data_IF_858916193787
#
_entry.id   IF_858916193787
#
_cell.length_a   1.000
_cell.length_b   1.000
_cell.length_c   1.000
_cell.angle_alpha   90.00
_cell.angle_beta   90.00
_cell.angle_gamma   90.00
#
_symmetry.space_group_name_H-M   'P 1'
#
loop_
_entity.id
_entity.type
_entity.pdbx_description
1 polymer ?
#
# COMPACT_ATOMS: atom_id res chain seq x y z
N UNK A 1 -7.42 -4.68 16.24
CA UNK A 1 -7.72 -5.96 15.64
C UNK A 1 -6.69 -6.24 14.70
N UNK A 2 -5.38 -7.29 14.29
CA UNK A 2 -4.92 -7.44 13.47
C UNK A 2 -5.19 -8.42 12.03
N UNK A 3 -5.53 -7.76 11.30
CA UNK A 3 -6.11 -8.28 9.63
C UNK A 3 -4.71 -9.02 8.38
N UNK A 4 -4.66 -9.97 8.53
CA UNK A 4 -3.45 -10.22 7.64
C UNK A 4 -4.41 -10.39 6.12
N UNK A 5 -4.13 -9.89 4.98
CA UNK A 5 -4.77 -9.83 3.85
C UNK A 5 -3.70 -10.78 3.19
N UNK A 6 -4.22 -11.50 2.06
CA UNK A 6 -3.50 -12.19 1.21
C UNK A 6 -4.24 -11.96 0.24
N UNK A 7 -3.30 -11.25 -1.41
CA UNK A 7 -4.18 -11.06 -2.17
C UNK A 7 -2.96 -12.48 -3.52
N UNK A 8 -4.28 -13.23 -3.74
CA UNK A 8 -3.69 -14.07 -4.98
C UNK A 8 -4.16 -13.36 -6.85
N UNK A 9 -4.38 -12.16 -6.64
CA UNK A 9 -5.06 -11.80 -7.80
C UNK A 9 -4.11 -10.43 -8.51
N UNK A 10 -4.36 -10.54 -10.04
CA UNK A 10 -3.54 -9.50 -10.60
C UNK A 10 -3.76 -8.24 -9.94
N UNK A 11 -2.44 -7.34 -10.02
CA UNK A 11 -2.40 -6.00 -9.21
C UNK A 11 -3.26 -4.96 -9.02
N UNK A 12 -4.00 -4.99 -10.25
CA UNK A 12 -5.24 -4.40 -10.34
C UNK A 12 -6.61 -4.72 -9.34
N UNK A 13 -7.00 -5.84 -9.23
CA UNK A 13 -7.80 -6.23 -8.24
C UNK A 13 -7.36 -6.30 -7.13
N UNK A 14 -6.02 -6.13 -6.72
CA UNK A 14 -5.55 -6.21 -5.77
C UNK A 14 -5.70 -4.67 -4.97
N UNK A 15 -5.31 -3.96 -5.83
CA UNK A 15 -5.46 -2.26 -5.54
C UNK A 15 -6.97 -1.99 -5.51
N UNK A 16 -7.57 -2.57 -5.90
CA UNK A 16 -8.96 -2.10 -5.72
C UNK A 16 -9.45 -3.12 -4.65
N UNK A 17 -9.71 -4.03 -4.38
CA UNK A 17 -9.74 -4.60 -2.94
C UNK A 17 -9.01 -3.57 -2.17
N UNK A 18 -7.99 -3.75 -1.92
CA UNK A 18 -6.83 -2.96 -1.25
C UNK A 18 -8.15 -1.45 -0.64
N UNK A 19 -8.18 -0.32 -1.99
CA UNK A 19 -8.54 0.81 -1.49
C UNK A 19 -10.40 1.04 -1.16
N UNK A 20 -10.70 -0.14 -1.21
CA UNK A 20 -12.37 -0.10 -0.47
C UNK A 20 -12.08 -0.94 0.86
N UNK A 21 -10.79 -1.71 1.52
CA UNK A 21 -11.16 -1.75 2.81
C UNK A 21 -10.38 -1.18 3.49
N UNK A 22 -9.30 -0.23 2.65
CA UNK A 22 -8.90 1.08 3.62
C UNK A 22 -9.96 1.77 3.82
N UNK A 23 -10.72 2.25 2.96
CA UNK A 23 -11.74 3.24 3.04
C UNK A 23 -13.03 2.80 3.77
N UNK A 24 -13.24 1.59 3.75
CA UNK A 24 -14.62 1.08 4.68
C UNK A 24 -13.94 0.85 6.15
N UNK A 25 -12.89 0.58 6.86
CA UNK A 25 -12.32 0.15 7.41
C UNK A 25 -11.85 1.56 8.22
N UNK A 26 -11.34 3.08 7.74
CA UNK A 26 -10.31 3.87 7.88
C UNK A 26 -9.01 3.27 8.37
N UNK A 27 -8.63 2.18 7.52
CA UNK A 27 -7.43 1.87 8.03
C UNK A 27 -6.08 3.05 7.74
N UNK A 28 -5.59 2.91 9.18
CA UNK A 28 -4.40 4.19 9.45
C UNK A 28 -3.21 3.40 8.51
N UNK A 29 -3.24 2.27 8.75
CA UNK A 29 -1.71 1.71 7.82
C UNK A 29 -1.85 0.48 7.25
N UNK A 30 -0.67 0.12 6.30
CA UNK A 30 -1.09 -0.96 5.79
C UNK A 30 0.88 -1.60 5.35
N UNK A 31 0.53 -2.96 6.31
CA UNK A 31 2.14 -3.34 6.64
C UNK A 31 2.46 -4.35 5.20
N UNK A 32 3.61 -4.47 4.91
CA UNK A 32 4.06 -5.29 3.93
C UNK A 32 5.45 -5.43 4.14
N UNK A 33 5.84 -7.08 3.90
CA UNK A 33 6.96 -6.88 4.16
C UNK A 33 8.32 -6.65 3.68
N UNK A 34 8.09 -6.26 2.58
CA UNK A 34 9.64 -5.43 1.74
C UNK A 34 8.39 -4.93 0.49
N UNK A 35 9.35 -3.56 0.23
CA UNK A 35 8.66 -2.56 -1.04
C UNK A 35 8.07 -3.24 -2.47
N UNK A 36 9.08 -4.32 -2.71
CA UNK A 36 8.55 -5.15 -3.74
C UNK A 36 7.21 -5.90 -3.76
N UNK A 37 6.91 -6.13 -2.69
CA UNK A 37 4.99 -6.48 -2.44
C UNK A 37 4.47 -5.36 -2.49
N UNK A 38 4.90 -3.92 -2.60
CA UNK A 38 3.52 -3.30 -3.05
C UNK A 38 4.32 -1.97 -4.03
N UNK A 39 5.06 -2.50 -4.86
CA UNK A 39 5.51 -1.69 -6.15
C UNK A 39 4.27 -0.90 -6.76
N UNK A 40 3.52 -2.07 -7.38
CA UNK A 40 2.07 -1.57 -8.11
C UNK A 40 1.24 -0.66 -8.00
N UNK A 41 1.16 -0.71 -6.41
CA UNK A 41 0.25 -0.09 -5.64
C UNK A 41 0.54 0.75 -4.97
N UNK A 42 1.92 1.07 -4.61
CA UNK A 42 2.42 1.59 -3.36
C UNK A 42 1.69 3.08 -3.12
N UNK A 43 0.91 3.73 -4.54
CA UNK A 43 0.41 4.94 -4.61
C UNK A 43 -0.94 4.65 -4.19
N UNK A 44 -1.27 4.33 -4.48
CA UNK A 44 -3.45 3.91 -4.21
C UNK A 44 -2.87 3.81 -2.23
N UNK A 45 -1.54 2.69 -1.65
CA UNK A 45 -1.56 2.73 -0.46
C UNK A 45 -1.38 3.86 0.53
N UNK A 46 -0.65 4.80 -0.43
CA UNK A 46 -0.44 6.19 0.34
C UNK A 46 -1.43 6.84 0.16
N UNK A 47 -2.24 6.76 -0.86
CA UNK A 47 -3.73 8.10 -0.75
C UNK A 47 -4.62 7.68 0.32
N UNK A 48 -4.80 6.68 0.77
CA UNK A 48 -5.74 6.04 1.63
C UNK A 48 -5.24 5.82 3.23
N UNK A 49 -4.08 5.28 3.31
CA UNK A 49 -3.39 4.93 4.76
C UNK A 49 -2.10 5.15 4.50
N UNK A 50 -1.11 4.47 5.37
CA UNK A 50 0.13 4.90 5.69
C UNK A 50 1.02 3.52 5.19
N UNK A 51 1.81 3.36 4.29
CA UNK A 51 2.74 1.89 4.03
C UNK A 51 3.92 1.54 4.88
N UNK A 52 3.92 0.44 5.86
CA UNK A 52 4.70 0.17 6.97
C UNK A 52 5.85 -1.08 5.72
N UNK A 53 6.62 -0.90 6.11
CA UNK A 53 8.23 -2.00 5.89
C UNK A 53 8.75 -2.30 7.54
N UNK A 54 9.15 -3.31 7.56
CA UNK A 54 9.90 -3.89 8.43
C UNK A 54 11.19 -2.57 8.53
N UNK A 55 11.47 -2.26 7.39
CA UNK A 55 12.57 -1.41 7.55
C UNK A 55 12.12 0.56 7.62
N UNK A 56 10.80 0.58 7.00
CA UNK A 56 10.60 2.00 7.10
C UNK A 56 8.65 1.94 7.15
N UNK A 57 9.16 3.16 7.47
CA UNK A 57 7.35 3.65 7.32
C UNK A 57 7.06 5.31 6.55
N UNK A 58 6.18 5.13 5.60
CA UNK A 58 6.06 6.05 4.72
C UNK A 58 4.49 6.36 4.61
N UNK A 59 4.32 8.05 5.52
CA UNK A 59 3.39 8.19 5.75
C UNK A 59 1.90 8.56 5.16
N UNK A 60 0.98 8.59 4.97
CA UNK A 60 0.11 8.84 4.58
C UNK A 60 -0.25 10.52 3.41
N UNK A 61 -0.38 10.48 2.28
CA UNK A 61 0.47 11.38 1.30
C UNK A 61 1.62 11.54 0.79
N UNK A 62 2.14 10.56 1.44
CA UNK A 62 4.03 10.45 0.99
C UNK A 62 3.77 10.30 -0.86
N UNK A 63 4.86 11.53 -1.28
CA UNK A 63 4.83 11.08 -2.95
C UNK A 63 6.88 10.17 -2.86
N UNK A 64 6.02 9.26 -4.15
CA UNK A 64 7.30 8.64 -4.18
C UNK A 64 8.20 9.78 -5.33
N UNK A 65 9.70 9.94 -5.24
CA UNK A 65 10.56 10.48 -6.57
C UNK A 65 10.08 9.67 -7.52
N UNK A 66 9.46 10.16 -8.80
CA UNK A 66 9.88 9.58 -10.15
C UNK A 66 11.65 9.28 -10.42
N UNK A 67 11.88 8.19 -10.49
CA UNK A 67 13.07 7.79 -10.82
C UNK A 67 13.15 8.59 -12.37
N UNK A 68 13.71 9.35 -12.80
CA UNK A 68 13.74 9.79 -14.03
C UNK A 68 14.69 9.05 -14.71
N UNK A 69 14.36 7.91 -15.42
CA UNK A 69 15.31 6.95 -16.13
C UNK A 69 16.07 7.90 -17.48
N UNK A 70 16.92 8.36 -17.33
CA UNK A 70 17.74 8.94 -18.40
C UNK A 70 17.98 7.88 -19.22
#
# INVERSE_FOLDING_TARGET
MLHTVRTNARPFVTAHALARYAAEYDARAVIVPGLAHAADIRRIITENAALITPSRVYPRGYRWRSVDTA
#
